data_IF_662163714268
#
_entry.id   IF_662163714268
#
_cell.length_a   1.000
_cell.length_b   1.000
_cell.length_c   1.000
_cell.angle_alpha   90.00
_cell.angle_beta   90.00
_cell.angle_gamma   90.00
#
_symmetry.space_group_name_H-M   'P 1'
#
loop_
_entity.id
_entity.type
_entity.pdbx_description
1 polymer ?
#
# COMPACT_ATOMS: atom_id res chain seq x y z
N UNK A 1 -0.03 -20.56 -5.88
CA UNK A 1 -1.41 -19.97 -6.37
C UNK A 1 -0.73 -18.33 -6.03
N UNK A 2 -0.91 -17.70 -7.00
CA UNK A 2 -0.41 -15.90 -6.63
C UNK A 2 -1.56 -15.38 -6.44
N UNK A 3 -2.50 -15.37 -5.35
CA UNK A 3 -3.29 -14.68 -5.35
C UNK A 3 -3.10 -13.05 -5.42
N UNK A 4 -3.69 -12.67 -6.47
CA UNK A 4 -3.98 -11.12 -7.02
C UNK A 4 -4.62 -10.27 -5.85
N UNK A 5 -5.11 -8.94 -5.37
CA UNK A 5 -5.58 -8.17 -5.17
C UNK A 5 -5.40 -6.89 -5.64
N UNK A 6 -6.88 -6.54 -5.84
CA UNK A 6 -7.35 -5.20 -6.48
C UNK A 6 -7.89 -4.08 -5.62
N UNK A 7 -7.75 -2.53 -5.32
CA UNK A 7 -8.02 -1.74 -4.74
C UNK A 7 -8.37 -0.82 -5.30
N UNK A 8 -9.48 -0.06 -4.81
CA UNK A 8 -10.21 1.01 -5.88
C UNK A 8 -9.78 2.17 -4.88
N UNK A 9 -8.50 3.17 -5.42
CA UNK A 9 -8.50 4.11 -4.64
C UNK A 9 -9.06 5.41 -5.51
N UNK A 10 -9.45 6.77 -4.49
CA UNK A 10 -9.54 7.79 -5.06
C UNK A 10 -8.18 8.46 -5.57
N UNK A 11 -7.86 9.44 -6.42
CA UNK A 11 -6.82 10.27 -7.32
C UNK A 11 -6.18 10.59 -5.71
N UNK A 12 -6.44 11.77 -4.81
CA UNK A 12 -5.62 11.73 -3.52
C UNK A 12 -5.51 10.83 -2.49
N UNK A 13 -6.04 9.68 -2.40
CA UNK A 13 -5.69 8.95 -1.67
C UNK A 13 -4.48 7.62 -2.41
N UNK A 14 -4.52 7.99 -3.53
CA UNK A 14 -3.30 7.26 -4.40
C UNK A 14 -2.30 8.19 -4.55
N UNK A 15 -2.57 9.26 -4.58
CA UNK A 15 -1.40 10.10 -4.16
C UNK A 15 -0.54 10.33 -3.25
N UNK A 16 -1.26 10.40 -2.11
CA UNK A 16 -0.58 10.07 -0.51
C UNK A 16 0.24 8.71 -0.50
N UNK A 17 -0.77 7.68 -1.08
CA UNK A 17 0.30 6.33 -0.52
C UNK A 17 1.75 6.63 -1.68
N UNK A 18 1.37 7.03 -2.68
CA UNK A 18 2.64 6.82 -3.49
C UNK A 18 3.50 8.00 -3.05
N UNK A 19 2.99 9.05 -2.05
CA UNK A 19 4.21 9.95 -1.44
C UNK A 19 4.87 9.38 -0.41
N UNK A 20 4.15 8.82 0.53
CA UNK A 20 4.33 8.23 1.83
C UNK A 20 5.42 6.81 0.75
N UNK A 21 5.17 6.32 -0.24
CA UNK A 21 6.00 4.88 -0.97
C UNK A 21 7.44 5.88 -1.17
N UNK A 22 7.12 7.02 -1.82
CA UNK A 22 8.72 7.57 -2.17
C UNK A 22 9.55 7.73 -1.04
N UNK A 23 8.98 8.40 0.37
CA UNK A 23 9.56 8.90 1.35
C UNK A 23 10.33 7.82 2.19
N UNK A 24 9.72 6.54 1.78
CA UNK A 24 10.06 5.61 2.40
C UNK A 24 11.42 4.77 1.39
N UNK A 25 11.75 4.99 0.83
CA UNK A 25 12.50 4.29 -0.59
C UNK A 25 11.52 3.12 -1.11
N UNK A 26 10.39 3.06 -0.93
CA UNK A 26 9.52 1.81 -1.24
C UNK A 26 8.74 1.79 -2.56
N UNK A 27 8.61 0.95 -3.37
CA UNK A 27 7.49 0.73 -4.45
C UNK A 27 6.11 0.80 -3.80
N UNK A 28 5.44 1.51 -4.71
CA UNK A 28 3.74 1.48 -4.23
C UNK A 28 3.16 0.00 -3.88
N UNK A 29 3.40 -0.67 -4.46
CA UNK A 29 2.89 -2.31 -4.15
C UNK A 29 3.66 -2.69 -2.84
N UNK A 30 4.69 -2.66 -2.69
CA UNK A 30 5.20 -2.44 -1.26
C UNK A 30 5.06 -1.75 0.17
N UNK A 31 4.31 -1.03 -0.42
CA UNK A 31 4.39 0.19 0.53
C UNK A 31 2.72 -0.18 1.01
N UNK A 32 1.77 -0.46 -0.02
CA UNK A 32 0.55 -0.98 0.40
C UNK A 32 0.61 -2.60 1.44
N UNK A 33 1.17 -3.41 0.73
CA UNK A 33 2.18 -5.01 1.58
C UNK A 33 2.39 -4.39 3.02
N UNK A 34 3.17 -3.38 3.19
CA UNK A 34 3.63 -3.08 4.19
C UNK A 34 2.34 -2.26 5.30
N UNK A 35 1.50 -1.88 4.68
CA UNK A 35 0.42 -1.42 5.50
C UNK A 35 -0.34 -1.93 6.11
N UNK A 36 -1.07 -3.01 5.50
CA UNK A 36 -2.11 -4.29 4.78
C UNK A 36 -1.20 -5.35 5.98
N UNK A 37 0.07 -5.67 6.00
CA UNK A 37 0.67 -6.40 7.42
C UNK A 37 1.28 -6.12 8.22
N UNK A 38 1.74 -4.92 8.43
CA UNK A 38 1.79 -4.03 9.92
C UNK A 38 0.71 -2.82 10.54
N UNK A 39 -0.49 -3.28 10.21
CA UNK A 39 -1.45 -2.62 10.91
C UNK A 39 -1.77 -4.45 11.89
N UNK A 40 -1.90 -3.65 12.76
CA UNK A 40 -1.87 -5.22 14.23
C UNK A 40 -3.42 -5.51 14.29
N UNK A 41 -4.09 -4.61 13.27
CA UNK A 41 -5.48 -5.28 13.32
C UNK A 41 -6.05 -6.57 12.32
N UNK A 42 -4.63 -7.11 11.58
CA UNK A 42 -4.99 -8.29 11.28
C UNK A 42 -4.27 -9.36 11.91
N UNK A 43 -3.55 -9.15 13.27
CA UNK A 43 -2.93 -10.63 13.57
C UNK A 43 -3.61 -10.72 14.54
#
# INVERSE_FOLDING_TARGET
>A
MDKKVSFLLDDETHARIKAKAKSKNMTLASYVKFILFSSDELK
#
